data_IF_712916920166
#
_entry.id   IF_712916920166
#
_cell.length_a   1.000
_cell.length_b   1.000
_cell.length_c   1.000
_cell.angle_alpha   90.00
_cell.angle_beta   90.00
_cell.angle_gamma   90.00
#
_symmetry.space_group_name_H-M   'P 1'
#
loop_
_entity.id
_entity.type
_entity.pdbx_description
1 polymer ?
#
# COMPACT_ATOMS: atom_id res chain seq x y z
N UNK A 1 -13.95 -11.01 -4.92
CA UNK A 1 -12.49 -12.24 -4.10
C UNK A 1 -13.22 -14.16 -4.53
N UNK A 2 -14.14 -13.97 -4.44
CA UNK A 2 -14.34 -15.40 -4.75
C UNK A 2 -14.62 -16.25 -5.96
N UNK A 3 -14.52 -14.88 -7.14
CA UNK A 3 -14.15 -15.57 -8.13
C UNK A 3 -12.88 -16.00 -8.70
N UNK A 4 -11.43 -14.64 -8.17
CA UNK A 4 -10.24 -14.77 -8.16
C UNK A 4 -8.97 -15.03 -7.63
N UNK A 5 -10.03 -15.40 -5.89
CA UNK A 5 -9.14 -15.83 -4.81
C UNK A 5 -9.11 -17.43 -5.07
N UNK A 6 -8.95 -18.28 -6.05
CA UNK A 6 -8.78 -19.45 -6.12
C UNK A 6 -7.46 -19.96 -5.72
N UNK A 7 -7.06 -21.27 -5.90
CA UNK A 7 -5.59 -22.01 -5.89
C UNK A 7 -5.15 -22.09 -7.17
N UNK A 8 -3.96 -21.97 -7.92
CA UNK A 8 -3.52 -21.79 -9.24
C UNK A 8 -2.16 -22.58 -8.64
N UNK A 9 -2.21 -23.87 -8.97
CA UNK A 9 -0.68 -24.78 -9.00
C UNK A 9 0.26 -24.61 -9.50
N UNK A 10 0.29 -23.52 -10.51
CA UNK A 10 1.11 -22.71 -11.46
C UNK A 10 1.95 -21.87 -11.12
N UNK A 11 1.15 -21.34 -9.71
CA UNK A 11 1.93 -19.51 -9.23
C UNK A 11 2.26 -20.26 -7.74
N UNK A 12 3.67 -20.52 -7.86
CA UNK A 12 4.43 -21.01 -6.22
C UNK A 12 4.03 -19.91 -5.43
N UNK A 13 3.20 -18.71 -5.81
CA UNK A 13 2.98 -17.87 -4.28
C UNK A 13 2.05 -18.18 -4.04
N UNK A 14 0.67 -18.83 -4.38
CA UNK A 14 -0.17 -19.36 -4.47
C UNK A 14 -0.37 -20.03 -3.03
N UNK A 15 -1.03 -19.69 -2.33
CA UNK A 15 -1.75 -20.56 -0.55
C UNK A 15 -3.13 -21.02 -1.11
N UNK A 16 -2.52 -22.88 -1.08
CA UNK A 16 -4.13 -23.28 -0.83
C UNK A 16 -4.87 -23.12 0.07
N UNK A 17 -5.77 -22.02 0.07
CA UNK A 17 -6.72 -21.85 0.77
C UNK A 17 -8.35 -22.08 0.18
N UNK A 18 -9.33 -22.60 1.13
CA UNK A 18 -10.68 -22.50 0.73
C UNK A 18 -11.47 -21.77 1.23
N UNK A 19 -11.85 -20.26 0.80
CA UNK A 19 -12.73 -19.38 1.54
C UNK A 19 -13.95 -18.46 0.82
N UNK A 20 -14.97 -18.55 1.54
CA UNK A 20 -15.93 -17.59 0.56
C UNK A 20 -16.17 -16.73 1.54
N UNK A 21 -15.79 -15.63 0.58
CA UNK A 21 -15.39 -14.31 0.99
C UNK A 21 -17.25 -13.46 1.31
N UNK A 22 -17.39 -13.99 0.47
CA UNK A 22 -19.05 -13.39 0.67
C UNK A 22 -20.04 -13.45 1.95
N UNK A 23 -19.41 -15.00 2.35
CA UNK A 23 -19.77 -15.67 3.92
C UNK A 23 -19.24 -14.37 4.62
N UNK A 24 -18.21 -13.55 4.62
CA UNK A 24 -17.96 -12.44 5.43
C UNK A 24 -19.17 -11.30 5.66
N UNK A 25 -19.31 -10.77 4.44
CA UNK A 25 -20.23 -9.75 4.71
C UNK A 25 -21.77 -9.44 5.54
N UNK A 26 -21.34 -9.88 6.35
CA UNK A 26 -22.60 -9.46 8.13
C UNK A 26 -22.32 -8.08 7.42
N UNK A 27 -23.75 -7.45 8.11
CA UNK A 27 -23.80 -5.92 8.27
C UNK A 27 -24.02 -5.94 10.36
N UNK A 28 -22.67 -6.78 10.49
CA UNK A 28 -22.59 -6.68 12.15
C UNK A 28 -20.96 -6.55 12.53
N UNK A 29 -20.71 -5.75 13.14
CA UNK A 29 -19.19 -5.35 13.76
C UNK A 29 -19.13 -5.13 15.68
N UNK A 30 -20.40 -5.67 15.91
CA UNK A 30 -20.13 -5.84 17.58
C UNK A 30 -19.46 -6.78 17.94
N UNK A 31 -18.53 -5.87 18.70
CA UNK A 31 -17.43 -6.28 19.69
C UNK A 31 -16.08 -6.53 19.02
N UNK A 32 -16.57 -6.63 17.42
CA UNK A 32 -15.30 -5.93 16.53
C UNK A 32 -13.95 -4.88 16.86
N UNK A 33 -12.72 -5.47 17.58
CA UNK A 33 -11.25 -4.63 18.10
C UNK A 33 -10.84 -4.08 17.12
N UNK A 34 -10.82 -2.87 17.12
CA UNK A 34 -10.30 -1.49 15.66
C UNK A 34 -9.22 -0.95 17.14
N UNK A 35 -7.76 -1.38 16.41
CA UNK A 35 -6.66 -0.81 16.70
C UNK A 35 -6.50 0.73 15.42
N UNK A 36 -6.59 1.95 16.33
CA UNK A 36 -5.89 3.08 15.51
C UNK A 36 -4.61 3.12 15.95
N UNK A 37 -3.53 3.19 15.00
CA UNK A 37 -2.46 3.79 15.03
C UNK A 37 -1.84 4.95 14.79
N UNK A 38 -1.07 5.24 16.06
CA UNK A 38 -1.10 7.04 16.24
C UNK A 38 -0.17 7.52 15.24
N UNK A 39 0.73 6.66 14.86
CA UNK A 39 2.02 7.34 14.03
C UNK A 39 1.25 7.33 12.74
N UNK A 40 -0.21 7.41 12.32
CA UNK A 40 -0.30 7.69 11.14
C UNK A 40 -1.28 8.69 11.04
N UNK A 41 -1.40 9.35 12.36
CA UNK A 41 -2.35 10.80 13.04
C UNK A 41 -1.66 12.23 12.77
N UNK A 42 0.22 11.28 12.97
CA UNK A 42 1.28 12.53 12.92
C UNK A 42 1.06 13.31 11.92
N UNK A 43 2.54 14.46 12.40
CA UNK A 43 3.09 15.21 11.17
C UNK A 43 2.66 15.00 9.86
N UNK A 44 2.59 15.68 9.12
CA UNK A 44 2.45 15.62 7.64
C UNK A 44 0.58 15.17 7.15
N UNK A 45 -0.17 14.68 7.99
CA UNK A 45 -1.49 14.39 7.99
C UNK A 45 -2.59 15.84 7.56
N UNK A 46 -2.87 16.35 6.79
CA UNK A 46 -4.30 17.14 6.45
C UNK A 46 -5.03 16.75 7.26
N UNK A 47 -5.22 18.10 8.33
CA UNK A 47 -6.06 18.18 9.25
C UNK A 47 -7.69 17.57 8.67
N UNK A 48 -8.50 18.16 7.83
CA UNK A 48 -9.60 17.59 7.25
C UNK A 48 -9.75 16.27 6.95
N UNK A 49 -8.69 15.72 6.17
CA UNK A 49 -8.66 14.25 5.75
C UNK A 49 -8.37 13.48 7.44
N UNK A 50 -7.44 14.14 8.32
CA UNK A 50 -7.58 13.59 9.44
C UNK A 50 -9.05 13.17 10.69
N UNK A 51 -9.59 14.62 9.82
CA UNK A 51 -11.16 14.90 10.88
C UNK A 51 -11.41 13.11 10.28
N UNK A 52 -12.07 13.20 9.02
CA UNK A 52 -12.65 12.90 8.24
C UNK A 52 -12.62 11.03 8.31
N UNK A 53 -11.47 10.92 8.61
CA UNK A 53 -11.12 9.37 8.99
C UNK A 53 -11.43 9.18 10.73
N UNK A 54 -10.99 9.97 11.77
CA UNK A 54 -11.94 9.75 12.93
C UNK A 54 -13.44 10.13 13.01
N UNK A 55 -14.29 10.64 12.11
CA UNK A 55 -15.49 10.68 12.34
C UNK A 55 -15.99 9.29 11.36
N UNK A 56 -15.34 8.70 10.41
CA UNK A 56 -15.77 7.18 10.16
C UNK A 56 -15.30 5.94 11.11
N UNK A 57 -14.17 6.44 11.94
CA UNK A 57 -14.19 5.56 13.22
C UNK A 57 -15.47 5.80 14.62
N UNK A 58 -15.53 6.82 14.35
CA UNK A 58 -17.09 7.09 15.46
C UNK A 58 -17.72 6.14 14.92
N UNK A 59 -18.30 6.48 13.49
CA UNK A 59 -19.39 5.41 13.09
C UNK A 59 -19.14 4.19 13.62
N UNK A 60 -18.04 3.19 13.49
CA UNK A 60 -18.05 2.07 14.03
C UNK A 60 -17.96 1.82 15.52
N UNK A 61 -18.04 2.94 16.34
CA UNK A 61 -17.71 2.95 17.70
C UNK A 61 -19.34 2.88 17.80
N UNK A 62 -20.33 3.82 17.46
CA UNK A 62 -21.65 4.00 17.15
C UNK A 62 -22.05 2.23 16.96
N UNK A 63 -22.00 1.83 16.30
CA UNK A 63 -22.09 0.51 15.50
C UNK A 63 -21.92 -1.12 16.84
N UNK A 64 -21.30 -0.35 17.89
CA UNK A 64 -20.67 -1.36 19.03
C UNK A 64 -19.34 -2.11 18.98
N UNK A 65 -18.36 -1.35 18.12
CA UNK A 65 -16.84 -1.61 18.24
C UNK A 65 -16.11 -1.04 18.93
N UNK A 66 -14.97 -1.49 19.44
CA UNK A 66 -14.28 -1.32 20.86
C UNK A 66 -12.94 -1.06 19.56
N UNK A 67 -12.68 0.46 19.97
CA UNK A 67 -11.84 1.47 19.32
C UNK A 67 -11.01 1.45 20.23
N UNK A 68 -9.45 1.08 19.68
CA UNK A 68 -8.39 1.24 21.07
C UNK A 68 -6.88 1.90 20.43
N UNK A 69 -6.19 3.12 20.86
CA UNK A 69 -4.89 3.48 20.16
C UNK A 69 -4.13 2.44 20.37
N UNK A 70 -2.99 1.97 19.13
CA UNK A 70 -1.82 0.85 18.79
C UNK A 70 -0.73 2.12 18.41
N UNK A 71 0.35 1.32 19.09
CA UNK A 71 1.86 2.08 18.79
C UNK A 71 2.68 1.27 17.53
N UNK A 72 2.75 1.56 16.14
CA UNK A 72 3.55 1.34 15.80
C UNK A 72 4.95 1.86 15.13
N UNK A 73 5.82 2.02 16.07
CA UNK A 73 7.45 2.62 16.07
C UNK A 73 7.73 3.12 14.59
N UNK A 74 8.23 1.58 13.96
CA UNK A 74 9.33 1.73 13.08
C UNK A 74 8.46 2.25 11.86
N UNK A 75 6.80 2.33 11.93
CA UNK A 75 6.23 2.81 10.50
C UNK A 75 7.08 3.75 9.96
N UNK A 76 7.71 5.29 10.64
CA UNK A 76 8.42 6.41 10.54
C UNK A 76 9.74 5.50 9.43
N UNK A 77 9.89 4.69 9.37
CA UNK A 77 11.47 3.79 8.60
C UNK A 77 10.69 3.40 7.16
N UNK A 78 9.40 3.29 7.51
CA UNK A 78 9.05 2.17 6.35
C UNK A 78 9.06 2.62 5.24
N UNK A 79 8.65 3.92 4.56
CA UNK A 79 8.78 4.54 3.42
C UNK A 79 10.35 4.57 2.78
N UNK A 80 11.63 4.62 3.32
CA UNK A 80 12.82 4.79 3.04
C UNK A 80 13.27 3.30 3.03
N UNK A 81 12.67 2.05 3.82
CA UNK A 81 12.93 0.83 3.63
C UNK A 81 12.45 0.05 2.43
N UNK A 82 11.24 0.77 2.03
CA UNK A 82 10.40 0.05 1.45
C UNK A 82 11.04 0.85 -0.36
N UNK A 83 11.40 1.48 -0.47
CA UNK A 83 11.89 2.56 -1.79
C UNK A 83 13.73 1.56 -2.31
N UNK A 84 14.11 1.93 -1.10
CA UNK A 84 15.01 0.86 -0.97
C UNK A 84 14.86 -0.93 -1.58
N UNK A 85 14.31 -1.54 -1.13
CA UNK A 85 13.65 -2.81 -1.58
C UNK A 85 13.29 -2.61 -3.31
N UNK A 86 12.04 -2.23 -2.76
CA UNK A 86 11.37 -1.88 -4.43
C UNK A 86 12.18 -1.66 -5.24
N UNK A 87 13.57 -0.29 -5.64
CA UNK A 87 14.01 -0.06 -6.96
C UNK A 87 15.44 -1.89 -6.71
N UNK A 88 15.81 -2.44 -5.73
CA UNK A 88 16.79 -3.08 -6.04
C UNK A 88 16.07 -4.28 -6.39
N UNK A 89 14.77 -4.61 -6.15
CA UNK A 89 13.93 -5.79 -6.62
C UNK A 89 13.64 -5.38 -8.08
N UNK A 90 13.24 -4.00 -8.50
CA UNK A 90 13.03 -3.67 -9.60
C UNK A 90 14.23 -3.50 -10.87
N UNK A 91 15.15 -3.21 -10.46
CA UNK A 91 16.73 -3.57 -11.15
C UNK A 91 16.86 -4.51 -11.49
N UNK A 92 16.67 -5.54 -10.69
CA UNK A 92 16.85 -7.30 -10.64
C UNK A 92 15.50 -7.89 -11.64
N UNK A 93 14.45 -7.51 -11.28
CA UNK A 93 13.41 -7.77 -12.08
C UNK A 93 13.39 -7.32 -13.52
N UNK A 94 13.31 -6.36 -13.67
CA UNK A 94 13.35 -5.73 -14.66
C UNK A 94 14.58 -5.83 -15.97
N UNK A 95 15.80 -6.75 -15.23
CA UNK A 95 17.05 -6.81 -16.21
C UNK A 95 16.54 -7.94 -17.13
N UNK A 96 15.77 -8.28 -17.33
CA UNK A 96 14.90 -9.69 -17.76
C UNK A 96 14.37 -8.92 -19.83
N UNK A 97 14.38 -7.43 -19.16
CA UNK A 97 13.49 -6.48 -20.37
C UNK A 97 14.87 -6.18 -21.35
N UNK A 98 15.42 -6.94 -22.12
CA UNK A 98 16.70 -6.15 -22.84
C UNK A 98 16.47 -6.62 -24.50
N UNK A 99 15.35 -6.55 -25.14
CA UNK A 99 15.06 -6.60 -25.92
C UNK A 99 15.19 -7.55 -27.18
N UNK A 100 15.52 -8.92 -26.26
CA UNK A 100 15.97 -10.09 -26.59
C UNK A 100 15.03 -10.97 -26.96
N UNK A 101 14.22 -10.64 -25.49
CA UNK A 101 13.41 -11.81 -24.93
C UNK A 101 12.36 -11.38 -24.97
N UNK A 102 11.79 -10.54 -24.48
CA UNK A 102 10.82 -9.99 -24.03
C UNK A 102 11.12 -8.20 -24.49
N UNK A 103 9.32 -7.60 -24.76
CA UNK A 103 9.28 -6.70 -25.34
C UNK A 103 9.84 -5.94 -26.47
N UNK A 104 9.29 -4.94 -27.37
CA UNK A 104 10.37 -4.18 -28.20
C UNK A 104 11.79 -4.32 -28.20
N UNK A 105 12.24 -4.19 -29.71
CA UNK A 105 13.58 -3.97 -29.34
C UNK A 105 13.57 -2.82 -30.55
N UNK A 106 14.74 -1.96 -30.39
CA UNK A 106 15.56 -1.20 -30.66
C UNK A 106 16.68 -1.69 -31.53
N UNK A 107 17.41 -1.11 -33.09
CA UNK A 107 18.40 -2.14 -33.00
C UNK A 107 19.98 -0.95 -33.07
N UNK A 108 20.49 -2.07 -32.62
CA UNK A 108 22.64 -1.30 -32.36
C UNK A 108 22.93 -2.85 -32.96
N UNK A 109 24.54 -1.87 -33.43
CA UNK A 109 25.49 -2.40 -34.21
C UNK A 109 25.79 -3.46 -33.22
N UNK A 110 25.53 -3.67 -31.92
CA UNK A 110 26.09 -4.63 -31.07
C UNK A 110 24.74 -5.20 -30.49
N UNK A 111 24.65 -6.30 -29.58
CA UNK A 111 23.78 -6.50 -28.35
C UNK A 111 24.27 -5.45 -27.21
N UNK A 112 25.32 -5.24 -26.60
CA UNK A 112 25.44 -4.31 -25.91
C UNK A 112 24.58 -2.75 -26.09
N UNK A 113 24.84 -2.64 -27.35
CA UNK A 113 24.03 -0.77 -28.40
C UNK A 113 22.74 -1.57 -28.35
N UNK A 114 22.12 -2.52 -28.79
CA UNK A 114 20.65 -3.12 -29.14
C UNK A 114 19.93 -2.93 -28.10
N UNK A 115 20.41 -3.60 -26.95
CA UNK A 115 20.14 -3.43 -25.55
C UNK A 115 19.70 -2.05 -24.51
N UNK A 116 20.57 -1.28 -24.65
CA UNK A 116 21.04 -0.17 -24.30
C UNK A 116 19.85 1.00 -24.97
N UNK A 117 19.79 0.84 -26.34
CA UNK A 117 18.73 1.33 -26.96
C UNK A 117 17.28 1.04 -26.54
N UNK A 118 17.43 -0.28 -26.51
CA UNK A 118 15.69 -0.73 -26.17
C UNK A 118 15.38 -0.85 -25.35
N UNK A 119 16.34 -0.10 -23.66
CA UNK A 119 15.76 0.17 -22.60
C UNK A 119 16.09 1.75 -22.80
N UNK A 120 16.61 2.62 -23.06
CA UNK A 120 16.51 4.17 -23.19
C UNK A 120 15.40 4.56 -24.10
N UNK A 121 15.08 3.70 -25.21
CA UNK A 121 13.36 4.07 -25.83
C UNK A 121 12.45 3.73 -25.04
N UNK A 122 12.37 2.25 -24.29
CA UNK A 122 11.32 1.85 -24.09
C UNK A 122 10.76 1.73 -22.89
N UNK A 123 11.53 2.10 -21.57
CA UNK A 123 11.63 2.75 -20.25
C UNK A 123 11.44 3.88 -19.73
N UNK A 124 10.38 4.61 -19.42
CA UNK A 124 10.19 6.15 -18.81
C UNK A 124 11.05 6.14 -17.75
N UNK A 125 11.30 7.63 -17.32
CA UNK A 125 12.32 8.04 -16.73
C UNK A 125 12.41 7.60 -15.36
N UNK A 126 11.09 7.37 -14.87
CA UNK A 126 10.54 6.65 -13.46
C UNK A 126 11.87 5.41 -13.41
N UNK A 127 11.07 4.69 -14.30
CA UNK A 127 11.84 3.53 -14.16
C UNK A 127 13.30 3.35 -14.43
N UNK A 128 13.91 4.20 -15.73
CA UNK A 128 15.33 4.16 -15.76
C UNK A 128 15.78 4.61 -14.13
N UNK A 129 15.26 5.67 -13.22
CA UNK A 129 15.64 5.76 -12.31
C UNK A 129 15.87 5.17 -11.25
N UNK A 130 14.72 4.26 -11.09
CA UNK A 130 14.07 3.05 -10.10
C UNK A 130 15.57 2.29 -10.84
N UNK A 131 16.11 1.68 -11.54
CA UNK A 131 16.67 0.72 -11.83
C UNK A 131 18.16 1.38 -11.69
N UNK A 132 18.74 2.62 -11.86
CA UNK A 132 19.69 2.85 -11.55
C UNK A 132 20.07 3.07 -9.87
N UNK A 133 19.00 3.96 -9.23
CA UNK A 133 19.22 3.38 -7.64
C UNK A 133 19.22 2.01 -7.39
N UNK A 134 18.17 1.18 -8.01
CA UNK A 134 18.71 -0.55 -7.23
C UNK A 134 19.92 -0.99 -7.10
N UNK A 135 20.78 -0.59 -8.62
CA UNK A 135 21.72 -0.90 -9.20
C UNK A 135 22.82 -0.36 -8.07
N UNK A 136 22.89 0.84 -7.42
CA UNK A 136 24.04 1.32 -6.53
C UNK A 136 23.36 0.78 -5.31
N UNK A 137 22.25 0.49 -5.25
CA UNK A 137 21.80 -0.25 -3.58
C UNK A 137 22.36 -1.47 -3.29
N UNK A 138 22.31 -2.28 -4.60
CA UNK A 138 22.95 -3.69 -4.75
C UNK A 138 24.41 -3.87 -4.70
N UNK A 139 24.96 -2.35 -5.46
CA UNK A 139 26.58 -2.48 -5.73
C UNK A 139 27.11 -3.20 -4.63
N UNK A 140 28.52 -4.07 -4.84
CA UNK A 140 29.65 -4.11 -4.24
C UNK A 140 29.75 -3.17 -2.85
N UNK A 141 29.51 -3.45 -2.18
CA UNK A 141 29.74 -2.37 -0.74
C UNK A 141 29.39 -1.61 -0.15
N UNK A 142 27.70 -1.80 -0.85
CA UNK A 142 26.43 -1.02 -0.63
C UNK A 142 25.24 -1.85 -0.51
N UNK A 143 25.37 -3.12 -0.64
CA UNK A 143 24.53 -4.07 -0.47
C UNK A 143 24.16 -4.39 1.22
N UNK A 144 25.04 -4.48 1.59
CA UNK A 144 25.10 -4.68 3.18
C UNK A 144 24.24 -3.26 3.83
N UNK A 145 24.77 -2.46 3.11
CA UNK A 145 24.49 -1.34 4.24
C UNK A 145 22.84 -0.67 3.69
N UNK A 146 22.85 -1.01 2.85
CA UNK A 146 21.27 -0.50 2.25
C UNK A 146 20.30 -1.42 2.37
N UNK A 147 20.72 -2.37 1.14
CA UNK A 147 19.73 -3.56 0.89
C UNK A 147 19.16 -4.59 2.02
N UNK A 148 20.52 -5.04 2.73
CA UNK A 148 19.93 -5.87 3.76
C UNK A 148 19.41 -4.70 5.21
N UNK A 149 20.13 -4.02 5.13
CA UNK A 149 19.15 -3.45 6.51
C UNK A 149 17.84 -3.12 5.85
N UNK A 150 17.66 -2.33 4.73
CA UNK A 150 16.30 -2.28 4.67
C UNK A 150 15.38 -3.89 4.85
N UNK A 151 15.70 -4.74 4.78
CA UNK A 151 15.03 -6.26 5.08
C UNK A 151 14.84 -6.11 6.83
N UNK A 152 15.93 -5.46 7.19
CA UNK A 152 15.90 -5.64 8.68
C UNK A 152 15.12 -4.75 8.83
N UNK A 153 14.98 -3.31 8.76
CA UNK A 153 13.88 -2.50 9.08
C UNK A 153 12.02 -2.98 8.56
N UNK A 154 12.14 -3.86 7.54
CA UNK A 154 10.49 -4.16 7.12
C UNK A 154 10.56 -5.10 8.09
N UNK A 155 11.53 -6.42 8.80
CA UNK A 155 11.13 -7.43 9.53
C UNK A 155 10.84 -6.64 10.92
N UNK A 156 11.07 -5.50 11.43
CA UNK A 156 10.43 -4.94 12.59
C UNK A 156 9.26 -3.51 12.18
N UNK A 157 8.89 -3.31 10.93
CA UNK A 157 7.63 -3.23 10.78
C UNK A 157 6.81 -3.94 10.90
N UNK A 158 7.06 -5.20 10.40
CA UNK A 158 5.99 -6.40 10.39
C UNK A 158 5.34 -6.65 11.72
N UNK A 159 6.95 -6.70 12.57
CA UNK A 159 6.77 -7.18 13.90
C UNK A 159 5.59 -5.95 14.80
N UNK A 160 5.66 -4.56 14.53
CA UNK A 160 4.58 -3.97 14.54
C UNK A 160 3.31 -4.35 14.36
N UNK A 161 2.81 -4.60 13.53
CA UNK A 161 1.60 -4.71 12.91
C UNK A 161 1.18 -6.79 13.72
N UNK A 162 2.24 -7.59 13.93
CA UNK A 162 1.77 -8.37 14.43
C UNK A 162 1.29 -8.62 15.82
N UNK A 163 2.05 -7.09 16.59
CA UNK A 163 1.95 -6.83 17.83
C UNK A 163 0.81 -6.66 18.58
N UNK A 164 0.32 -5.42 17.13
CA UNK A 164 -0.93 -4.79 17.06
C UNK A 164 -1.95 -5.67 16.80
N UNK A 165 -1.59 -6.74 15.83
CA UNK A 165 -3.17 -7.89 15.70
C UNK A 165 -3.21 -8.68 16.83
N UNK A 166 -2.48 -8.81 17.75
CA UNK A 166 -2.62 -9.20 19.13
C UNK A 166 -3.62 -9.17 20.17
N UNK A 167 -3.88 -7.76 19.97
CA UNK A 167 -5.05 -6.81 20.72
C UNK A 167 -6.30 -6.95 19.90
N UNK A 168 -5.90 -6.78 18.94
CA UNK A 168 -7.01 -5.87 17.81
C UNK A 168 -6.92 -6.94 16.63
N UNK A 169 -8.23 -6.73 16.04
CA UNK A 169 -8.84 -7.58 15.12
C UNK A 169 -8.32 -6.92 13.77
N UNK A 170 -8.64 -5.41 13.80
CA UNK A 170 -8.65 -5.04 12.08
C UNK A 170 -7.72 -3.28 12.73
N UNK A 171 -6.77 -3.02 12.47
CA UNK A 171 -6.43 -1.76 12.09
C UNK A 171 -7.17 -0.85 11.42
N UNK A 172 -7.24 0.63 11.49
CA UNK A 172 -7.81 1.80 10.69
C UNK A 172 -7.20 3.03 10.70
N UNK A 173 -6.69 3.75 9.65
CA UNK A 173 -6.19 4.59 9.38
C UNK A 173 -6.66 5.26 8.25
N UNK A 174 -5.67 6.86 7.96
CA UNK A 174 -6.26 7.18 6.67
C UNK A 174 -5.32 6.45 5.59
N UNK A 175 -6.02 6.66 4.27
CA UNK A 175 -5.33 5.79 3.17
C UNK A 175 -4.15 6.37 2.40
N UNK A 176 -4.30 7.79 2.58
CA UNK A 176 -3.44 9.03 2.17
C UNK A 176 -3.36 9.82 3.11
N UNK A 177 -2.45 10.62 3.05
CA UNK A 177 -2.35 11.84 4.19
C UNK A 177 -2.86 12.96 3.96
N UNK A 178 -3.34 12.87 2.18
CA UNK A 178 -3.94 14.12 2.18
C UNK A 178 -4.65 13.62 0.79
N UNK A 179 -6.00 14.59 0.77
CA UNK A 179 -6.41 14.58 -0.68
C UNK A 179 -5.90 14.71 -2.21
N UNK A 180 -6.44 14.06 -3.42
CA UNK A 180 -5.78 14.20 -4.67
C UNK A 180 -5.03 15.48 -4.45
N UNK A 181 -4.47 15.58 -5.21
CA UNK A 181 -3.24 16.70 -5.63
C UNK A 181 -3.65 17.00 -7.49
N UNK A 182 -3.81 18.10 -7.96
CA UNK A 182 -4.09 18.46 -9.20
C UNK A 182 -3.16 17.95 -10.44
N UNK A 183 -3.79 17.42 -10.90
CA UNK A 183 -2.45 16.91 -12.59
C UNK A 183 -1.66 18.01 -12.67
N UNK A 184 0.05 17.30 -12.62
CA UNK A 184 0.96 17.92 -12.96
C UNK A 184 1.80 18.61 -11.78
N UNK A 185 1.19 18.62 -10.64
CA UNK A 185 1.37 19.11 -9.56
C UNK A 185 2.50 18.83 -8.67
N UNK A 186 2.88 17.84 -8.60
CA UNK A 186 4.02 16.67 -8.00
C UNK A 186 5.32 16.06 -9.33
N UNK A 187 5.12 16.46 -10.52
CA UNK A 187 6.12 15.91 -11.63
C UNK A 187 7.43 16.19 -11.07
N UNK A 188 7.67 17.31 -11.03
CA UNK A 188 8.94 17.90 -10.77
C UNK A 188 9.40 17.69 -9.40
N UNK A 189 8.63 17.10 -8.25
CA UNK A 189 9.27 17.04 -7.07
C UNK A 189 8.61 15.59 -6.43
N UNK A 190 9.81 14.39 -7.06
CA UNK A 190 9.47 13.31 -6.57
C UNK A 190 9.45 12.74 -5.48
N UNK A 191 10.08 13.47 -4.48
CA UNK A 191 10.00 13.25 -3.09
C UNK A 191 8.67 13.44 -2.06
N UNK A 192 8.35 14.54 -3.02
CA UNK A 192 6.76 15.23 -2.00
C UNK A 192 5.78 13.96 -2.81
N UNK A 193 5.72 13.40 -4.40
CA UNK A 193 5.03 12.38 -4.06
C UNK A 193 5.51 11.03 -3.82
N UNK A 194 7.06 10.94 -2.92
CA UNK A 194 6.90 9.42 -2.99
C UNK A 194 6.46 9.43 -1.11
N UNK A 195 6.11 11.19 -0.66
CA UNK A 195 5.40 11.22 0.78
C UNK A 195 4.31 10.66 0.84
N UNK A 196 3.55 10.64 -0.47
CA UNK A 196 2.37 10.26 -0.62
C UNK A 196 1.54 9.14 -0.28
N UNK A 197 2.83 8.05 -0.23
CA UNK A 197 2.79 6.87 0.19
C UNK A 197 3.27 6.27 1.47
N UNK A 198 3.23 7.36 2.80
CA UNK A 198 3.45 7.04 3.90
C UNK A 198 2.71 5.92 4.51
N UNK A 199 1.86 6.25 4.18
CA UNK A 199 0.65 5.31 5.18
C UNK A 199 -0.01 3.73 4.39
N UNK A 200 0.70 3.70 3.19
CA UNK A 200 0.33 2.47 2.32
C UNK A 200 1.40 1.36 2.61
N UNK A 201 2.31 2.23 2.35
CA UNK A 201 4.08 1.50 2.16
C UNK A 201 4.08 0.80 3.51
N UNK A 202 3.31 0.69 4.60
CA UNK A 202 3.89 0.10 5.73
C UNK A 202 2.98 -1.55 5.63
N UNK A 203 2.13 -1.38 5.09
CA UNK A 203 1.08 -2.28 4.78
C UNK A 203 1.58 -3.57 3.48
N UNK A 204 1.95 -2.73 2.37
CA UNK A 204 3.24 -3.61 1.45
C UNK A 204 4.23 -4.18 2.24
N UNK A 205 4.92 -3.61 2.86
CA UNK A 205 5.81 -4.37 3.66
C UNK A 205 5.94 -5.36 4.75
N UNK A 206 4.40 -5.21 5.41
CA UNK A 206 4.20 -6.23 6.46
C UNK A 206 3.68 -7.85 5.67
N UNK A 207 2.88 -7.08 4.23
CA UNK A 207 2.39 -8.06 3.59
C UNK A 207 1.35 -8.36 4.09
N UNK A 208 0.15 -7.45 4.94
CA UNK A 208 -0.99 -8.17 5.40
C UNK A 208 -2.55 -7.16 4.29
N UNK A 209 -3.58 -7.96 4.00
CA UNK A 209 -4.39 -7.30 3.24
C UNK A 209 -5.18 -5.70 3.78
N UNK A 210 -5.42 -4.93 2.79
CA UNK A 210 -5.75 -4.24 3.09
C UNK A 210 -7.06 -3.87 1.86
N UNK A 211 -8.29 -2.69 2.36
CA UNK A 211 -9.20 -1.94 1.61
C UNK A 211 -9.14 -0.57 1.95
N UNK A 212 -9.17 0.18 1.11
CA UNK A 212 -10.10 1.59 0.90
C UNK A 212 -10.92 1.92 0.52
N UNK A 213 -11.93 2.53 1.44
CA UNK A 213 -13.22 2.92 1.13
C UNK A 213 -13.75 4.45 1.51
N UNK A 214 -14.18 4.95 0.77
CA UNK A 214 -14.46 6.91 0.81
C UNK A 214 -14.74 6.93 2.22
N UNK A 215 -14.78 7.50 2.66
CA UNK A 215 -15.08 8.23 4.39
C UNK A 215 -15.15 9.53 4.42
N UNK A 216 -15.49 10.26 3.61
CA UNK A 216 -15.90 11.90 3.45
C UNK A 216 -15.52 12.36 2.32
N UNK A 217 -15.30 13.72 2.69
CA UNK A 217 -14.97 14.63 1.40
C UNK A 217 -14.49 15.81 2.49
N UNK A 218 -12.63 16.43 1.79
CA UNK A 218 -12.18 17.45 2.11
C UNK A 218 -11.86 18.16 0.91
N UNK A 219 -12.29 19.45 1.09
CA UNK A 219 -12.05 20.66 -0.02
C UNK A 219 -13.24 20.02 -1.41
N UNK A 220 -13.82 19.22 -1.30
CA UNK A 220 -15.02 18.54 -2.47
C UNK A 220 -14.41 17.33 -2.77
N UNK A 221 -13.31 16.79 -2.94
CA UNK A 221 -12.14 15.75 -2.58
C UNK A 221 -12.23 14.40 -2.02
N UNK A 222 -12.36 13.40 -2.14
CA UNK A 222 -12.98 12.07 -1.40
C UNK A 222 -11.34 11.89 -0.84
N UNK A 223 -11.82 11.21 0.58
CA UNK A 223 -10.66 10.85 1.70
C UNK A 223 -11.27 9.58 1.67
N UNK A 224 -10.07 8.08 2.21
CA UNK A 224 -10.15 7.62 2.01
C UNK A 224 -9.71 7.04 3.72
N UNK A 225 -10.91 6.11 4.28
CA UNK A 225 -10.25 5.32 5.33
C UNK A 225 -9.44 3.58 4.43
N UNK A 226 -8.87 3.63 5.69
CA UNK A 226 -7.79 2.28 5.11
C UNK A 226 -8.08 1.55 6.21
N UNK A 227 -8.92 0.27 5.80
CA UNK A 227 -9.02 -0.86 6.73
C UNK A 227 -7.95 -1.83 6.51
N UNK A 228 -7.05 -2.44 7.85
CA UNK A 228 -5.93 -3.17 7.18
C UNK A 228 -6.32 -4.86 8.14
N UNK A 229 -6.08 -5.43 8.00
CA UNK A 229 -6.28 -7.43 8.21
C UNK A 229 -5.10 -7.97 8.43
N UNK A 230 -5.39 -8.69 9.44
CA UNK A 230 -4.32 -9.69 9.39
C UNK A 230 -4.00 -10.82 8.32
N UNK A 231 -2.78 -10.98 7.85
CA UNK A 231 -2.36 -11.86 7.18
C UNK A 231 -3.52 -12.90 6.59
N UNK A 232 -4.15 -13.15 5.65
CA UNK A 232 -5.27 -13.59 4.91
C UNK A 232 -6.31 -13.74 5.69
N UNK A 233 -6.72 -12.85 6.48
CA UNK A 233 -7.65 -12.35 7.00
C UNK A 233 -8.54 -10.99 6.34
N UNK A 234 -8.88 -11.45 4.83
CA UNK A 234 -9.34 -10.67 4.04
C UNK A 234 -11.01 -10.84 4.56
N UNK A 235 -11.42 -11.53 4.81
CA UNK A 235 -13.15 -11.82 5.93
C UNK A 235 -13.59 -10.24 6.28
N UNK A 236 -12.36 -10.20 7.57
CA UNK A 236 -12.23 -9.11 8.36
C UNK A 236 -12.73 -7.88 7.77
N UNK A 237 -11.59 -7.47 7.01
CA UNK A 237 -11.73 -6.35 6.10
C UNK A 237 -12.84 -6.10 5.26
N UNK A 238 -13.09 -6.99 4.37
CA UNK A 238 -14.45 -6.89 3.81
C UNK A 238 -15.62 -6.92 4.48
N UNK A 239 -16.00 -7.27 5.87
CA UNK A 239 -16.79 -7.15 7.01
C UNK A 239 -16.44 -5.59 7.06
N UNK A 240 -15.35 -5.02 7.69
CA UNK A 240 -15.47 -4.24 8.02
C UNK A 240 -15.80 -3.04 7.15
N UNK A 241 -15.26 -3.34 5.86
CA UNK A 241 -16.22 -2.43 4.73
C UNK A 241 -17.04 -2.16 4.41
N UNK A 242 -17.93 -3.42 4.27
CA UNK A 242 -19.18 -3.72 3.72
C UNK A 242 -20.07 -2.98 5.50
N UNK A 243 -19.74 -3.27 6.35
CA UNK A 243 -20.74 -2.58 7.51
C UNK A 243 -20.96 -1.07 7.15
N UNK A 244 -19.33 -0.17 6.84
CA UNK A 244 -19.08 1.09 6.94
C UNK A 244 -20.21 1.47 5.88
N UNK A 245 -20.19 1.01 4.10
CA UNK A 245 -20.62 1.33 3.12
C UNK A 245 -22.48 1.17 3.29
N UNK A 246 -22.70 -0.13 4.34
CA UNK A 246 -24.05 0.41 4.41
C UNK A 246 -24.53 1.14 5.55
N UNK A 247 -24.00 2.05 6.25
CA UNK A 247 -24.12 3.03 7.20
C UNK A 247 -23.65 4.24 7.07
N UNK A 248 -23.33 4.14 5.66
CA UNK A 248 -22.97 5.71 4.99
C UNK A 248 -23.55 5.55 3.55
N UNK A 249 -23.42 7.23 3.12
CA UNK A 249 -23.39 7.21 1.43
C UNK A 249 -22.69 7.32 1.16
N UNK A 250 -21.23 7.65 1.28
CA UNK A 250 -20.04 8.63 0.53
C UNK A 250 -19.80 8.04 -0.51
N UNK A 251 -19.71 6.28 -0.65
CA UNK A 251 -19.50 5.58 -1.95
C UNK A 251 -20.30 5.39 -3.13
N UNK A 252 -21.60 6.34 -3.02
CA UNK A 252 -22.52 6.60 -3.36
C UNK A 252 -22.27 8.06 -4.34
N UNK A 253 -21.35 8.72 -4.19
CA UNK A 253 -20.96 9.83 -4.16
C UNK A 253 -20.08 9.99 -5.76
N UNK A 254 -20.39 10.37 -6.58
CA UNK A 254 -20.00 10.29 -8.13
C UNK A 254 -19.74 11.68 -8.47
N UNK A 255 -18.38 12.24 -9.40
CA UNK A 255 -18.09 13.35 -10.02
C UNK A 255 -18.99 13.67 -10.63
N UNK A 256 -19.56 15.43 -10.82
CA UNK A 256 -20.07 15.83 -11.47
C UNK A 256 -19.57 15.69 -12.76
N UNK A 257 -20.25 15.21 -13.91
CA UNK A 257 -19.78 15.36 -15.05
C UNK A 257 -19.51 16.91 -15.86
N UNK A 258 -18.24 16.43 -16.40
CA UNK A 258 -17.74 18.12 -16.80
C UNK A 258 -18.38 18.08 -18.23
#
# INVERSE_FOLDING_TARGET
MDVIGTHDPRDSTCVKRDVRYRDSLTDDVSGLKIGVPEEYFGEGLDPQAGEKVRDAIAVFEDLGAACMPVSMPHTQYALAAYYIIAMSEASSNLARFDGTRYGPRTQGENWHMMASNTRQEHFGKEVQRRVLLGTYALSAGYHDRYYLKALRVRTLVKEDFDRAFSDVDVLMAPTMPAPAFRLGEKIDDPLSLYLSDVNTVPVNLAGVPSISVPCGFADGLPVGLQIIGRQFDEGSVLRAAWTFERNTDHHLKTPEAV
#
